data_IF_428294181093
#
_entry.id   IF_428294181093
#
_cell.length_a   1.000
_cell.length_b   1.000
_cell.length_c   1.000
_cell.angle_alpha   90.00
_cell.angle_beta   90.00
_cell.angle_gamma   90.00
#
_symmetry.space_group_name_H-M   'P 1'
#
loop_
_entity.id
_entity.type
_entity.pdbx_description
1 polymer ?
#
# COMPACT_ATOMS: atom_id res chain seq x y z
N UNK A 1 -6.80 -15.16 9.83
CA UNK A 1 -7.13 -16.19 8.86
C UNK A 1 -6.36 -16.88 8.36
N UNK A 2 -5.26 -17.60 8.75
CA UNK A 2 -5.33 -18.54 8.85
C UNK A 2 -3.55 -18.43 9.41
N UNK A 3 -3.21 -19.40 10.55
CA UNK A 3 -1.70 -19.33 11.42
C UNK A 3 -0.98 -20.09 10.34
N UNK A 4 0.38 -18.94 10.31
CA UNK A 4 1.61 -19.34 9.44
C UNK A 4 2.14 -20.92 9.48
N UNK A 5 1.89 -21.46 10.86
CA UNK A 5 2.26 -22.95 11.13
C UNK A 5 0.99 -23.64 10.34
N UNK A 6 -0.05 -23.23 10.13
CA UNK A 6 -1.34 -24.00 9.81
C UNK A 6 -0.52 -24.24 8.07
N UNK A 7 -0.78 -22.89 7.66
CA UNK A 7 -0.32 -22.58 5.85
C UNK A 7 1.03 -23.55 5.81
N UNK A 8 2.08 -23.45 6.39
CA UNK A 8 3.35 -24.38 6.41
C UNK A 8 2.93 -25.94 6.05
N UNK A 9 2.02 -26.04 7.26
CA UNK A 9 2.12 -27.87 6.88
C UNK A 9 0.94 -27.90 6.23
N UNK A 10 -0.03 -27.07 5.36
CA UNK A 10 -0.68 -27.52 4.72
C UNK A 10 -0.06 -27.61 3.54
N UNK A 11 0.50 -26.68 2.89
CA UNK A 11 1.57 -26.78 1.60
C UNK A 11 2.78 -28.05 1.77
N UNK A 12 3.49 -28.16 2.73
CA UNK A 12 4.36 -29.69 2.84
C UNK A 12 3.69 -30.65 2.58
N UNK A 13 2.73 -31.07 2.99
CA UNK A 13 1.64 -32.33 3.44
C UNK A 13 0.59 -32.10 2.32
N UNK A 14 0.68 -31.54 1.19
CA UNK A 14 0.19 -31.36 -0.17
C UNK A 14 -1.77 -31.28 0.40
N UNK A 15 -2.00 -30.30 1.13
CA UNK A 15 -3.53 -30.74 1.93
C UNK A 15 -4.32 -29.27 1.30
N UNK A 16 -4.40 -28.79 0.73
CA UNK A 16 -5.40 -27.96 0.29
C UNK A 16 -6.41 -27.74 0.89
N UNK A 17 -7.48 -28.50 0.97
CA UNK A 17 -8.49 -28.43 2.04
C UNK A 17 -8.70 -27.83 3.63
N UNK A 18 -7.48 -27.44 3.76
CA UNK A 18 -7.06 -27.34 5.57
C UNK A 18 -6.64 -25.63 5.73
N UNK A 19 -6.86 -25.10 4.27
CA UNK A 19 -6.67 -23.47 4.25
C UNK A 19 -7.39 -22.82 3.10
N UNK A 20 -8.08 -21.53 2.57
CA UNK A 20 -8.59 -21.34 2.00
C UNK A 20 -7.62 -21.60 0.77
N UNK A 21 -8.86 -21.55 -0.53
CA UNK A 21 -8.19 -22.40 -1.72
C UNK A 21 -7.27 -21.00 -2.26
N UNK A 22 -7.64 -19.42 -2.73
CA UNK A 22 -6.58 -18.68 -2.94
C UNK A 22 -5.24 -18.26 -2.25
N UNK A 23 -5.39 -18.53 -0.72
CA UNK A 23 -4.17 -18.60 -0.15
C UNK A 23 -2.88 -20.17 -0.10
N UNK A 24 -3.91 -20.86 -0.38
CA UNK A 24 -3.18 -22.08 -1.16
C UNK A 24 -2.43 -21.75 -2.09
N UNK A 25 -3.07 -21.84 -3.32
CA UNK A 25 -2.46 -21.54 -4.66
C UNK A 25 -1.67 -20.35 -4.67
N UNK A 26 -1.99 -19.08 -3.95
CA UNK A 26 -0.93 -18.18 -3.96
C UNK A 26 0.50 -18.86 -3.22
N UNK A 27 0.54 -19.39 -2.18
CA UNK A 27 1.47 -19.84 -1.96
C UNK A 27 2.02 -20.73 -2.07
N UNK A 28 1.62 -22.27 -2.93
CA UNK A 28 2.31 -23.09 -4.08
C UNK A 28 3.09 -21.92 -5.34
N UNK A 29 2.29 -20.80 -5.84
CA UNK A 29 2.65 -20.32 -6.77
C UNK A 29 4.07 -19.21 -6.91
N UNK A 30 4.10 -19.10 -5.89
CA UNK A 30 5.32 -18.30 -5.05
C UNK A 30 6.53 -18.84 -4.49
N UNK A 31 5.87 -19.93 -3.98
CA UNK A 31 7.31 -21.03 -3.88
C UNK A 31 7.29 -21.80 -5.06
N UNK A 32 7.03 -21.50 -5.99
CA UNK A 32 7.54 -22.22 -7.65
C UNK A 32 8.17 -20.82 -8.14
N UNK A 33 7.96 -19.47 -7.83
CA UNK A 33 8.86 -18.70 -8.50
C UNK A 33 10.26 -18.82 -8.11
N UNK A 34 10.29 -18.78 -6.52
CA UNK A 34 11.71 -19.07 -6.11
C UNK A 34 12.77 -20.17 -6.62
N UNK A 35 11.88 -21.30 -7.14
CA UNK A 35 12.66 -22.43 -7.50
C UNK A 35 13.26 -22.69 -8.70
N UNK A 36 12.17 -21.39 -9.62
CA UNK A 36 12.73 -21.73 -10.99
C UNK A 36 12.98 -20.49 -11.77
N UNK A 37 13.27 -19.21 -10.76
CA UNK A 37 13.53 -17.76 -10.79
C UNK A 37 14.69 -17.13 -9.94
N UNK A 38 14.86 -18.05 -8.84
CA UNK A 38 15.57 -17.33 -7.80
C UNK A 38 15.33 -15.90 -7.27
N UNK A 39 14.50 -15.33 -7.55
CA UNK A 39 13.71 -13.93 -7.43
C UNK A 39 12.98 -13.74 -6.10
N UNK A 40 13.24 -13.86 -5.26
CA UNK A 40 13.04 -13.43 -3.73
C UNK A 40 11.71 -12.19 -3.81
N UNK A 41 12.15 -11.40 -4.19
CA UNK A 41 11.16 -10.48 -4.59
C UNK A 41 9.95 -10.36 -5.18
N UNK A 42 9.72 -11.36 -5.73
CA UNK A 42 8.68 -12.21 -6.51
C UNK A 42 7.42 -12.59 -5.78
N UNK A 43 8.26 -13.09 -4.44
CA UNK A 43 7.05 -13.99 -3.83
C UNK A 43 6.27 -12.53 -3.05
N UNK A 44 7.04 -11.62 -2.34
CA UNK A 44 6.23 -10.28 -1.94
C UNK A 44 4.96 -9.89 -3.27
N UNK A 45 5.21 -9.33 -4.34
CA UNK A 45 4.71 -9.33 -5.35
C UNK A 45 3.36 -10.02 -5.43
N UNK A 46 3.73 -11.51 -5.75
CA UNK A 46 2.43 -12.49 -5.93
C UNK A 46 1.57 -12.30 -4.48
N UNK A 47 2.07 -12.60 -3.63
CA UNK A 47 1.35 -12.40 -1.98
C UNK A 47 0.52 -11.28 -2.01
N UNK A 48 1.29 -9.88 -2.62
CA UNK A 48 0.44 -8.70 -2.48
C UNK A 48 -0.65 -8.69 -3.67
N UNK A 49 -0.52 -9.04 -4.36
CA UNK A 49 -1.32 -9.03 -5.56
C UNK A 49 -2.57 -9.91 -5.37
N UNK A 50 -2.12 -11.03 -4.68
CA UNK A 50 -3.46 -12.21 -4.48
C UNK A 50 -4.08 -11.53 -3.04
N UNK A 51 -3.63 -11.35 -1.90
CA UNK A 51 -4.04 -10.77 -0.66
C UNK A 51 -5.13 -8.96 -1.33
N UNK A 52 -4.69 -8.67 -2.33
CA UNK A 52 -5.28 -7.24 -2.62
C UNK A 52 -6.70 -7.57 -3.58
N UNK A 53 -6.77 -8.73 -4.54
CA UNK A 53 -7.89 -9.49 -5.29
C UNK A 53 -8.80 -10.04 -4.19
N UNK A 54 -8.22 -10.40 -3.37
CA UNK A 54 -9.10 -11.14 -2.50
C UNK A 54 -9.81 -10.26 -1.58
N UNK A 55 -9.14 -9.50 -1.20
CA UNK A 55 -9.64 -8.05 -0.63
C UNK A 55 -10.88 -7.18 -1.25
N UNK A 56 -10.38 -6.90 -2.27
CA UNK A 56 -11.35 -6.84 -3.28
C UNK A 56 -12.65 -7.17 -3.54
N UNK A 57 -12.52 -8.22 -4.02
CA UNK A 57 -13.78 -9.26 -4.02
C UNK A 57 -14.08 -9.90 -2.99
N UNK A 58 -13.99 -9.52 -1.57
CA UNK A 58 -15.09 -9.17 -0.11
C UNK A 58 -15.44 -7.83 0.03
N UNK A 59 -14.78 -6.78 -0.16
CA UNK A 59 -15.39 -6.02 -0.44
C UNK A 59 -16.54 -5.32 -1.13
N UNK A 60 -16.60 -6.32 -2.41
CA UNK A 60 -17.24 -6.32 -3.26
C UNK A 60 -18.71 -7.30 -2.78
N UNK A 61 -18.93 -7.81 -2.37
CA UNK A 61 -19.21 -9.31 -1.38
C UNK A 61 -19.98 -8.47 -0.44
N UNK A 62 -19.54 -8.06 0.01
CA UNK A 62 -19.92 -6.79 1.63
C UNK A 62 -21.27 -5.96 1.03
N UNK A 63 -20.70 -5.22 -0.69
CA UNK A 63 -21.43 -4.63 -0.61
C UNK A 63 -21.51 -2.82 -0.26
N UNK A 64 -19.84 -2.75 0.51
CA UNK A 64 -20.23 -1.66 0.93
C UNK A 64 -19.22 -0.55 0.27
N UNK A 65 -19.76 0.49 -0.04
CA UNK A 65 -18.58 1.72 -0.94
C UNK A 65 -17.58 2.25 0.22
N UNK A 66 -17.49 2.34 0.94
CA UNK A 66 -16.78 2.82 1.68
C UNK A 66 -15.34 2.10 1.94
N UNK A 67 -14.97 0.46 1.82
CA UNK A 67 -14.46 -0.78 2.18
C UNK A 67 -14.01 -0.27 0.59
N UNK A 68 -14.63 -0.55 -0.18
CA UNK A 68 -14.34 -0.47 -1.37
C UNK A 68 -13.40 0.54 -2.18
N UNK A 69 -13.79 1.95 -1.43
CA UNK A 69 -12.99 2.87 -1.78
C UNK A 69 -11.58 3.45 -1.02
N UNK A 70 -11.93 2.49 0.03
CA UNK A 70 -10.56 2.26 0.86
C UNK A 70 -9.27 1.42 0.40
N UNK A 71 -9.97 0.42 -0.37
CA UNK A 71 -9.13 -0.22 -1.02
C UNK A 71 -8.67 0.14 -2.32
N UNK A 72 -9.58 0.82 -3.10
CA UNK A 72 -9.06 1.32 -4.48
C UNK A 72 -8.07 2.83 -3.90
N UNK A 73 -8.19 3.39 -3.25
CA UNK A 73 -7.38 4.41 -2.48
C UNK A 73 -5.74 3.79 -2.07
N UNK A 74 -6.15 2.44 -1.66
CA UNK A 74 -4.88 2.14 -0.73
C UNK A 74 -4.03 1.08 -2.44
N UNK A 75 -4.70 0.89 -3.05
CA UNK A 75 -4.21 0.02 -4.09
C UNK A 75 -3.34 1.47 -5.17
N UNK A 76 -4.21 2.74 -5.25
CA UNK A 76 -3.46 3.58 -6.43
C UNK A 76 -2.29 4.50 -5.22
N UNK A 77 -2.45 4.32 -3.98
CA UNK A 77 -1.17 5.36 -3.14
C UNK A 77 -0.01 4.62 -3.31
N UNK A 78 -0.62 2.44 -3.51
CA UNK A 78 0.63 2.08 -3.37
C UNK A 78 1.57 2.05 -4.48
N UNK A 79 0.30 2.09 -5.80
CA UNK A 79 0.87 1.68 -6.94
C UNK A 79 1.47 3.14 -7.60
N UNK A 80 1.23 3.96 -7.39
CA UNK A 80 1.99 5.69 -7.07
C UNK A 80 3.43 5.75 -6.14
N UNK A 81 3.50 4.92 -5.23
CA UNK A 81 4.92 4.83 -4.38
C UNK A 81 5.96 3.68 -5.37
N UNK A 82 4.91 2.52 -5.81
CA UNK A 82 5.99 1.70 -6.79
C UNK A 82 6.68 2.77 -8.49
N UNK A 83 5.84 3.31 -8.70
CA UNK A 83 5.90 4.31 -9.84
C UNK A 83 7.48 4.93 -9.11
N UNK A 84 6.95 5.95 -8.02
CA UNK A 84 8.07 6.71 -7.46
C UNK A 84 9.32 5.97 -7.38
N UNK A 85 9.41 4.86 -6.56
CA UNK A 85 10.43 3.79 -6.33
C UNK A 85 11.44 3.49 -7.35
N UNK A 86 10.56 3.30 -8.54
CA UNK A 86 11.04 2.59 -9.70
C UNK A 86 11.59 3.44 -10.71
N UNK A 87 10.88 4.82 -10.77
CA UNK A 87 11.88 6.37 -11.66
C UNK A 87 13.32 6.78 -10.51
N UNK A 88 13.36 6.67 -8.93
CA UNK A 88 14.49 6.90 -8.53
C UNK A 88 15.13 5.88 -8.38
N UNK A 89 15.44 4.82 -7.98
CA UNK A 89 15.97 3.49 -8.62
C UNK A 89 17.12 3.21 -10.09
N UNK A 90 16.01 3.80 -11.00
CA UNK A 90 16.08 3.38 -12.17
C UNK A 90 15.96 2.01 -12.83
N UNK A 91 15.01 1.54 -12.09
CA UNK A 91 14.73 -0.02 -12.08
C UNK A 91 14.12 -0.09 -13.68
N UNK A 92 14.14 -1.61 -14.16
CA UNK A 92 13.57 -1.94 -15.33
C UNK A 92 12.01 -1.50 -15.37
N UNK A 93 10.85 -0.61 -16.30
CA UNK A 93 9.70 -0.51 -16.42
C UNK A 93 8.73 -1.92 -16.65
N UNK A 94 9.26 -3.41 -17.05
CA UNK A 94 9.19 -4.80 -16.74
C UNK A 94 8.98 -4.64 -15.11
N UNK A 95 9.73 -4.54 -13.96
CA UNK A 95 9.60 -4.72 -12.69
C UNK A 95 8.70 -3.75 -12.08
N UNK A 96 8.42 -2.56 -12.47
CA UNK A 96 7.06 -1.60 -12.29
C UNK A 96 5.87 -2.62 -12.15
N UNK A 97 5.75 -2.88 -13.85
CA UNK A 97 4.39 -3.96 -14.33
C UNK A 97 4.21 -4.83 -13.19
N UNK A 98 5.15 -5.45 -12.67
CA UNK A 98 4.99 -6.99 -12.14
C UNK A 98 4.74 -6.49 -10.41
N UNK A 99 5.00 -5.13 -9.96
CA UNK A 99 4.80 -4.45 -8.76
C UNK A 99 3.55 -3.80 -8.74
N UNK A 100 3.08 -3.71 -10.00
CA UNK A 100 1.59 -3.04 -9.68
C UNK A 100 0.30 -3.81 -9.35
N UNK A 101 -0.46 -3.42 -8.42
CA UNK A 101 -1.39 -4.20 -7.74
C UNK A 101 -2.98 -3.60 -8.16
N UNK A 102 -3.24 -4.79 -8.22
CA UNK A 102 -4.83 -4.78 -8.78
C UNK A 102 -6.02 -4.00 -8.44
N UNK A 103 -7.25 -3.52 -9.47
CA UNK A 103 -8.00 -3.17 -8.89
C UNK A 103 -8.08 -1.33 -8.35
N UNK A 104 -6.69 -0.83 -8.26
CA UNK A 104 -6.70 0.72 -8.54
C UNK A 104 -8.03 1.57 -9.62
N UNK A 105 -8.05 2.91 -9.08
CA UNK A 105 -8.57 3.82 -10.05
C UNK A 105 -8.13 4.20 -11.37
N UNK A 106 -6.45 4.27 -10.73
CA UNK A 106 -5.38 4.53 -11.59
C UNK A 106 -5.12 3.59 -12.78
N UNK A 107 -5.34 3.76 -13.87
CA UNK A 107 -5.14 2.85 -15.11
C UNK A 107 -3.66 1.75 -15.24
N UNK A 108 -3.25 0.72 -15.00
CA UNK A 108 -1.91 0.81 -15.23
C UNK A 108 -1.32 1.03 -16.49
N UNK A 109 -1.44 0.88 -17.23
CA UNK A 109 -0.92 1.77 -19.21
C UNK A 109 -0.56 3.44 -18.54
N UNK A 110 -1.64 4.39 -17.69
CA UNK A 110 -1.60 5.06 -17.65
C UNK A 110 0.44 5.19 -16.47
N UNK A 111 -0.11 4.48 -15.56
CA UNK A 111 1.17 4.72 -14.60
C UNK A 111 2.27 4.11 -15.26
N UNK A 112 2.64 3.00 -16.15
CA UNK A 112 3.61 2.37 -17.15
C UNK A 112 3.91 3.44 -18.10
N UNK A 113 2.90 4.55 -18.69
CA UNK A 113 3.47 5.79 -19.58
C UNK A 113 4.09 7.29 -18.51
N UNK A 114 3.57 6.87 -17.45
CA UNK A 114 4.64 8.00 -16.74
C UNK A 114 5.74 7.64 -15.91
N UNK A 115 5.99 6.24 -15.97
CA UNK A 115 7.02 5.32 -16.03
C UNK A 115 8.31 5.81 -16.85
N UNK A 116 8.23 6.27 -17.87
CA UNK A 116 9.22 6.89 -19.57
C UNK A 116 8.73 8.55 -19.42
N UNK A 117 7.74 9.30 -19.15
CA UNK A 117 7.69 10.40 -19.54
C UNK A 117 8.74 11.59 -18.82
N UNK A 118 8.21 12.77 -19.20
CA UNK A 118 9.06 13.84 -18.31
C UNK A 118 8.36 14.39 -16.85
N UNK A 119 9.27 14.27 -15.70
CA UNK A 119 8.77 15.32 -14.64
C UNK A 119 7.80 16.14 -14.39
N UNK A 120 7.90 16.99 -15.73
CA UNK A 120 6.58 18.33 -15.85
C UNK A 120 5.31 17.21 -15.81
N UNK A 121 5.44 16.21 -17.00
CA UNK A 121 4.27 15.60 -17.59
C UNK A 121 3.60 15.22 -16.43
N UNK A 122 4.20 14.30 -15.43
CA UNK A 122 3.68 13.42 -14.38
C UNK A 122 3.16 14.47 -13.37
N UNK A 123 3.82 15.26 -12.99
CA UNK A 123 3.36 16.24 -11.80
C UNK A 123 2.17 17.30 -12.32
N UNK A 124 2.07 17.49 -14.16
CA UNK A 124 0.86 18.31 -14.32
C UNK A 124 -0.49 17.41 -14.15
N UNK A 125 -0.09 16.12 -14.42
CA UNK A 125 -1.47 15.32 -14.91
C UNK A 125 -2.12 14.86 -13.18
N UNK A 126 -0.90 14.62 -12.19
CA UNK A 126 -1.46 14.10 -10.80
C UNK A 126 -1.84 15.87 -10.19
N UNK A 127 -1.74 16.61 -10.49
CA UNK A 127 -2.35 17.55 -9.75
C UNK A 127 -3.52 17.92 -10.56
N UNK A 128 -4.05 17.53 -11.70
CA UNK A 128 -5.61 17.70 -12.25
C UNK A 128 -6.49 16.67 -11.39
N UNK A 129 -6.12 15.17 -10.51
CA UNK A 129 -6.28 14.14 -10.23
C UNK A 129 -6.59 14.11 -8.90
N UNK A 130 -7.01 13.63 -8.22
CA UNK A 130 -7.43 12.92 -6.46
C UNK A 130 -6.23 12.98 -5.68
N UNK A 131 -5.24 12.63 -6.61
CA UNK A 131 -3.28 12.44 -5.96
C UNK A 131 -2.81 14.08 -6.13
N UNK A 132 -3.10 15.09 -6.54
CA UNK A 132 -2.48 16.29 -6.36
C UNK A 132 -1.51 16.52 -5.45
N UNK A 133 -2.06 16.20 -4.09
CA UNK A 133 -1.05 16.36 -3.24
C UNK A 133 0.36 15.74 -3.22
N UNK A 134 0.09 14.13 -4.11
CA UNK A 134 1.37 13.69 -4.07
C UNK A 134 2.32 13.97 -5.93
N UNK A 135 1.58 15.22 -6.75
CA UNK A 135 2.73 15.60 -7.54
C UNK A 135 3.91 16.11 -7.34
N UNK A 136 4.03 16.97 -6.25
CA UNK A 136 5.86 17.22 -5.85
C UNK A 136 6.81 16.21 -5.68
N UNK A 137 6.44 15.14 -5.73
CA UNK A 137 7.17 13.90 -5.67
C UNK A 137 7.65 14.07 -6.68
N UNK A 138 7.09 13.92 -7.54
CA UNK A 138 7.67 13.54 -9.47
C UNK A 138 8.12 14.49 -10.06
N UNK A 139 8.48 15.72 -9.09
CA UNK A 139 9.25 17.19 -9.90
C UNK A 139 10.50 16.74 -10.11
N UNK A 140 11.03 15.53 -10.29
CA UNK A 140 12.73 14.99 -10.14
C UNK A 140 13.77 16.14 -9.24
N UNK A 141 12.85 17.04 -8.09
CA UNK A 141 13.76 17.45 -7.27
C UNK A 141 13.79 16.07 -6.24
N UNK A 142 14.37 15.08 -5.84
CA UNK A 142 14.68 14.34 -4.91
C UNK A 142 15.52 14.55 -3.55
N UNK A 143 15.30 14.40 -2.82
CA UNK A 143 16.16 15.24 -1.75
C UNK A 143 16.46 13.57 -0.79
N UNK A 144 17.29 13.70 0.37
CA UNK A 144 16.89 12.43 1.33
C UNK A 144 15.44 12.98 2.38
N UNK A 145 15.16 11.48 2.16
CA UNK A 145 13.51 11.47 2.91
C UNK A 145 12.16 11.88 1.76
N UNK A 146 12.48 11.94 0.61
CA UNK A 146 11.33 12.61 -0.47
C UNK A 146 10.79 10.86 -0.35
N UNK A 147 10.95 10.09 -0.36
CA UNK A 147 9.89 8.54 0.24
C UNK A 147 9.49 8.37 1.42
N UNK A 148 10.25 8.85 2.55
CA UNK A 148 9.61 9.07 3.53
C UNK A 148 8.24 10.13 4.06
N UNK A 149 8.28 11.18 3.08
CA UNK A 149 7.41 12.46 3.08
C UNK A 149 6.39 12.00 2.25
N UNK A 150 6.81 11.52 1.09
CA UNK A 150 5.82 10.73 -0.23
C UNK A 150 4.87 9.85 0.71
N UNK A 151 5.48 9.06 1.45
CA UNK A 151 4.61 7.69 2.60
C UNK A 151 3.59 8.49 3.83
N UNK A 152 4.10 9.76 4.40
CA UNK A 152 3.27 10.66 5.18
C UNK A 152 2.23 11.13 4.51
N UNK A 153 2.06 11.63 3.10
CA UNK A 153 1.44 12.43 2.37
C UNK A 153 0.22 11.40 2.12
N UNK A 154 0.98 9.95 2.08
CA UNK A 154 -0.12 8.47 1.00
C UNK A 154 -0.86 8.75 2.57
N UNK A 155 -0.48 8.54 4.31
CA UNK A 155 -0.99 8.17 5.21
C UNK A 155 -2.06 9.01 5.21
N UNK A 156 -1.15 10.43 5.29
CA UNK A 156 -2.44 11.70 5.55
C UNK A 156 -4.01 11.68 4.54
N UNK A 157 -3.76 10.74 3.03
CA UNK A 157 -4.96 10.53 2.09
C UNK A 157 -5.40 9.62 2.50
N UNK A 158 -5.10 8.46 3.36
CA UNK A 158 -5.66 7.41 3.71
C UNK A 158 -6.59 7.94 4.92
N UNK A 159 -5.99 8.80 6.02
CA UNK A 159 -6.66 9.49 7.09
C UNK A 159 -7.71 10.09 6.70
N UNK A 160 -7.95 11.32 5.81
CA UNK A 160 -9.01 11.56 5.46
C UNK A 160 -10.06 11.20 4.37
N UNK A 161 -10.09 10.18 4.06
CA UNK A 161 -10.71 8.71 3.84
C UNK A 161 -11.45 8.00 5.24
N UNK A 162 -10.93 7.92 6.45
CA UNK A 162 -11.26 7.30 7.42
C UNK A 162 -11.71 8.16 8.14
N UNK A 163 -11.83 9.52 7.99
CA UNK A 163 -12.64 10.30 8.87
C UNK A 163 -13.78 10.89 8.16
N UNK A 164 -13.96 10.12 7.25
CA UNK A 164 -15.46 10.22 6.63
C UNK A 164 -16.65 9.52 7.25
N UNK A 165 -15.89 8.05 8.01
CA UNK A 165 -16.79 7.62 8.65
C UNK A 165 -17.45 8.30 10.29
N UNK A 166 -16.90 9.36 10.63
CA UNK A 166 -17.35 9.97 11.22
C UNK A 166 -18.56 10.38 11.61
N UNK A 167 -19.12 10.74 10.23
CA UNK A 167 -20.42 11.10 9.58
C UNK A 167 -21.47 10.40 9.17
N UNK A 168 -21.03 8.69 9.79
CA UNK A 168 -21.79 7.45 9.35
C UNK A 168 -22.34 7.03 10.86
N UNK A 169 -23.83 7.47 11.19
CA UNK A 169 -24.13 7.08 12.36
C UNK A 169 -24.64 5.61 12.71
N UNK A 170 -24.68 4.53 11.89
CA UNK A 170 -24.30 3.44 12.47
C UNK A 170 -23.82 2.51 11.15
N UNK A 171 -23.17 1.47 11.30
CA UNK A 171 -22.37 0.96 10.32
C UNK A 171 -20.86 0.19 10.74
N UNK A 172 -20.68 -1.16 10.12
CA UNK A 172 -19.46 -1.54 9.66
C UNK A 172 -17.99 -0.68 9.86
N UNK A 173 -18.17 0.94 9.18
CA UNK A 173 -17.14 1.73 9.20
C UNK A 173 -16.92 2.45 10.15
N UNK A 174 -17.83 2.37 10.99
CA UNK A 174 -16.86 3.32 12.41
C UNK A 174 -16.21 2.42 13.06
N UNK A 175 -16.32 1.32 13.34
CA UNK A 175 -15.29 0.44 13.92
C UNK A 175 -13.97 -0.14 12.85
N UNK A 176 -14.04 -0.10 11.91
CA UNK A 176 -13.42 -0.23 11.02
C UNK A 176 -12.03 0.84 11.15
N UNK A 177 -12.79 2.62 10.84
CA UNK A 177 -11.63 3.58 10.65
C UNK A 177 -11.25 3.52 11.95
N UNK A 178 -11.78 3.58 12.94
CA UNK A 178 -11.04 3.24 14.37
C UNK A 178 -9.94 2.35 14.14
N UNK A 179 -10.26 0.91 13.61
CA UNK A 179 -9.05 0.51 14.06
C UNK A 179 -7.54 0.49 12.84
N UNK A 180 -8.06 0.82 11.45
CA UNK A 180 -7.06 1.54 11.09
C UNK A 180 -6.32 2.91 11.91
N UNK A 181 -7.27 3.59 11.86
CA UNK A 181 -6.72 4.71 12.53
C UNK A 181 -5.20 3.97 13.68
N UNK A 182 -5.98 3.69 14.65
CA UNK A 182 -5.19 2.85 15.47
C UNK A 182 -3.54 2.03 15.21
N UNK A 183 -4.16 1.48 13.91
CA UNK A 183 -3.16 0.82 13.49
C UNK A 183 -2.25 2.18 12.66
N UNK A 184 -2.17 3.06 12.53
CA UNK A 184 -1.24 4.17 12.11
C UNK A 184 -0.97 4.81 13.00
N UNK A 185 -1.35 4.89 14.19
CA UNK A 185 -0.90 5.21 15.54
C UNK A 185 0.30 4.48 16.41
N UNK A 186 0.03 3.03 15.92
CA UNK A 186 1.20 2.20 16.41
C UNK A 186 2.47 2.11 15.48
N UNK A 187 2.01 2.70 14.10
CA UNK A 187 3.17 2.92 13.11
C UNK A 187 3.81 4.36 13.31
N UNK A 188 3.29 5.01 14.11
CA UNK A 188 3.86 6.60 14.26
C UNK A 188 4.92 6.14 15.58
N UNK A 189 4.31 5.43 16.83
CA UNK A 189 5.06 4.76 17.75
C UNK A 189 6.39 4.31 17.17
N UNK A 190 6.23 3.02 16.12
CA UNK A 190 7.70 2.20 15.94
C UNK A 190 8.65 3.43 15.27
N UNK A 191 8.19 4.43 14.57
CA UNK A 191 8.84 5.15 13.21
C UNK A 191 9.62 6.03 14.72
N UNK A 192 8.81 6.63 16.10
CA UNK A 192 9.47 7.45 17.37
C UNK A 192 10.71 6.57 18.04
N UNK A 193 10.61 5.57 17.98
CA UNK A 193 10.96 4.23 18.61
C UNK A 193 12.60 3.73 18.04
N UNK A 194 12.26 3.51 16.45
CA UNK A 194 13.33 3.72 15.70
C UNK A 194 14.35 5.16 15.58
N UNK A 195 13.64 5.79 15.44
CA UNK A 195 14.55 7.39 15.40
C UNK A 195 15.11 7.55 16.95
N UNK A 196 14.57 7.18 18.53
CA UNK A 196 15.20 7.56 19.36
C UNK A 196 16.30 6.38 19.77
N UNK A 197 15.94 5.07 19.18
CA UNK A 197 16.74 4.30 19.30
C UNK A 197 18.30 4.49 18.34
N UNK A 198 17.83 5.17 17.34
CA UNK A 198 19.44 5.76 16.61
C UNK A 198 20.04 7.08 16.62
N UNK A 199 19.12 7.15 17.97
CA UNK A 199 20.15 9.06 18.56
C UNK A 199 19.80 9.98 17.43
N UNK A 200 18.51 9.77 16.89
CA UNK A 200 18.42 11.42 16.02
C UNK A 200 17.67 12.56 16.52
N UNK A 201 17.49 13.53 16.49
CA UNK A 201 17.48 14.92 16.79
C UNK A 201 15.83 14.14 17.16
N UNK A 202 15.07 15.04 17.98
CA UNK A 202 13.48 14.90 18.33
C UNK A 202 12.28 15.82 17.45
N UNK A 203 13.51 17.12 17.12
CA UNK A 203 13.06 17.48 15.23
C UNK A 203 12.81 17.01 14.60
N UNK A 204 13.05 15.57 14.06
CA UNK A 204 13.32 14.73 13.38
C UNK A 204 11.86 13.77 13.44
N UNK A 205 11.82 13.64 14.80
CA UNK A 205 10.53 12.81 15.17
C UNK A 205 9.42 13.78 14.97
N UNK A 206 9.06 14.72 14.92
CA UNK A 206 7.61 15.71 15.18
C UNK A 206 7.99 15.59 13.48
N UNK A 207 8.60 15.56 12.72
CA UNK A 207 8.45 16.00 11.18
C UNK A 207 8.16 14.55 10.60
N UNK A 208 8.35 13.54 11.03
CA UNK A 208 7.97 12.13 10.66
C UNK A 208 7.13 11.66 10.97
N UNK A 209 6.57 11.68 12.29
CA UNK A 209 5.23 11.85 13.13
C UNK A 209 4.28 12.76 11.86
N UNK A 210 3.35 10.69 11.72
CA UNK A 210 1.64 11.48 10.86
C UNK A 210 0.94 11.84 12.16
N UNK A 211 -0.24 12.70 11.45
CA UNK A 211 -1.23 13.23 12.10
C UNK A 211 -2.33 11.93 12.21
N UNK A 212 -3.00 12.48 13.77
CA UNK A 212 -3.93 11.28 14.46
C UNK A 212 -5.15 11.71 14.27
N UNK A 213 -5.93 10.14 13.91
CA UNK A 213 -7.29 10.66 13.90
C UNK A 213 -7.60 11.88 14.86
N UNK A 214 -7.53 11.33 16.29
CA UNK A 214 -8.10 12.19 17.68
C UNK A 214 -7.37 13.71 17.11
N UNK A 215 -6.42 13.97 16.53
CA UNK A 215 -5.75 14.84 16.72
C UNK A 215 -6.76 16.38 15.27
N UNK A 216 -7.19 15.43 14.29
CA UNK A 216 -8.00 16.73 13.82
C UNK A 216 -9.59 16.29 14.06
N UNK A 217 -10.14 16.29 15.07
CA UNK A 217 -11.19 16.42 15.33
C UNK A 217 -11.31 18.24 16.01
#
# INVERSE_FOLDING_TARGET
LVEPELLFQAIRDRMPDRVPAWLYQGAIEAASAVRNRYDIAEIDQILDRLAYTEAIRLAQELGNPFFLDYLHLRTDLANLGSLLRSRLLKADRRLLGQSLLPAGRLNHDTLLSWFAAESEQITEDLAKGPFAELAPFYSGQNQRGTLSAFGKTCDHLILDHLKKAQFILRGPEIPLAYLLARLLEIKNVRIAQTLLRNKLPSAQIRELARDSLAARR
#
